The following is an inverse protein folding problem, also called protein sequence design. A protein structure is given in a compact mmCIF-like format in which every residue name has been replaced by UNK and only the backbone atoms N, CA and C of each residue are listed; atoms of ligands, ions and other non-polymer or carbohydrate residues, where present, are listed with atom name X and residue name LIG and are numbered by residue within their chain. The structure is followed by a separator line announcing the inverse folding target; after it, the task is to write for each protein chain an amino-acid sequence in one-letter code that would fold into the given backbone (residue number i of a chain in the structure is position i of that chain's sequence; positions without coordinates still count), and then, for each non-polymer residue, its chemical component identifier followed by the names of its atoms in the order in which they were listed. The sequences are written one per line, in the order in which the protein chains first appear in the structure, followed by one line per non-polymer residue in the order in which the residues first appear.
data_IF_502536922236
#
_entry.id   IF_502536922236
#
_cell.length_a   1.000
_cell.length_b   1.000
_cell.length_c   1.000
_cell.angle_alpha   90.00
_cell.angle_beta   90.00
_cell.angle_gamma   90.00
#
_symmetry.space_group_name_H-M   'P 1'
#
loop_
_entity.id
_entity.type
_entity.pdbx_description
1 polymer ?
#
# COMPACT_ATOMS: atom_id res chain seq x y z
N UNK A 1 32.60 -6.37 -4.86
CA UNK A 1 31.54 -7.49 -3.63
C UNK A 1 30.16 -7.17 -3.78
N UNK A 2 29.62 -8.17 -3.93
CA UNK A 2 27.53 -8.66 -4.57
C UNK A 2 27.13 -8.14 -3.31
N UNK A 3 26.30 -7.02 -3.66
CA UNK A 3 25.32 -6.44 -2.20
C UNK A 3 24.66 -7.05 -1.13
N UNK A 4 23.44 -7.06 -0.98
CA UNK A 4 22.94 -8.00 0.12
C UNK A 4 21.95 -7.53 -0.05
N UNK A 5 20.75 -8.27 0.31
CA UNK A 5 19.47 -8.17 -0.03
C UNK A 5 18.87 -8.96 1.51
N UNK A 6 17.95 -8.32 2.04
CA UNK A 6 18.32 -8.24 3.55
C UNK A 6 16.16 -8.30 3.46
N UNK A 7 15.45 -9.01 3.79
CA UNK A 7 14.08 -8.93 4.13
C UNK A 7 13.98 -8.83 5.78
N UNK A 8 12.86 -7.55 6.17
CA UNK A 8 12.76 -7.41 7.42
C UNK A 8 11.01 -7.91 7.74
N UNK A 9 10.75 -9.17 8.70
CA UNK A 9 9.56 -9.21 8.42
C UNK A 9 8.98 -9.56 9.75
N UNK A 10 7.87 -9.48 10.46
CA UNK A 10 7.46 -9.43 11.71
C UNK A 10 7.11 -10.92 12.17
N UNK A 11 7.51 -11.99 12.66
CA UNK A 11 7.24 -12.70 13.21
C UNK A 11 6.04 -13.57 14.28
N UNK A 12 5.43 -12.37 14.98
CA UNK A 12 4.02 -12.71 15.60
C UNK A 12 3.00 -12.10 14.77
N UNK A 13 2.06 -11.10 15.26
CA UNK A 13 0.84 -10.40 14.69
C UNK A 13 1.16 -8.73 14.62
N UNK A 14 2.30 -8.93 14.29
CA UNK A 14 2.42 -6.94 14.02
C UNK A 14 3.02 -6.61 15.30
N UNK A 15 3.05 -5.17 14.77
CA UNK A 15 3.97 -4.28 15.97
C UNK A 15 5.16 -4.31 16.96
N UNK A 16 5.55 -5.59 16.02
CA UNK A 16 7.25 -6.33 16.87
C UNK A 16 8.44 -5.25 16.73
N UNK A 17 8.01 -3.81 16.17
CA UNK A 17 9.26 -2.72 16.32
C UNK A 17 9.91 -2.73 14.52
N UNK A 18 9.13 -3.23 14.04
CA UNK A 18 10.06 -3.63 12.63
C UNK A 18 10.66 -2.69 12.31
N UNK A 19 9.60 -1.60 11.87
CA UNK A 19 10.12 0.20 11.85
C UNK A 19 11.57 0.46 12.12
N UNK A 20 11.99 -0.07 13.73
CA UNK A 20 12.87 0.82 14.54
C UNK A 20 14.23 -0.19 13.60
N UNK A 21 14.52 -1.52 13.31
CA UNK A 21 14.90 -2.31 12.45
C UNK A 21 15.10 -1.79 11.25
N UNK A 22 14.24 -1.78 11.01
CA UNK A 22 14.60 -1.28 9.11
C UNK A 22 15.36 0.09 9.36
N UNK A 23 14.84 0.99 10.22
CA UNK A 23 15.52 2.04 10.25
C UNK A 23 18.06 2.00 11.02
N UNK A 24 17.58 1.40 11.51
CA UNK A 24 18.56 1.02 11.52
C UNK A 24 19.81 0.19 10.61
N UNK A 25 19.03 -0.85 9.85
CA UNK A 25 19.84 -1.19 8.77
C UNK A 25 19.64 -0.20 7.22
N UNK A 26 18.89 0.43 7.33
CA UNK A 26 19.01 1.90 6.23
C UNK A 26 19.90 2.65 6.28
N UNK A 27 20.58 2.85 7.08
CA UNK A 27 22.29 3.54 6.93
C UNK A 27 22.77 2.70 6.06
N UNK A 28 22.83 1.50 5.20
CA UNK A 28 23.48 0.61 4.31
C UNK A 28 23.16 0.51 3.33
N UNK A 29 21.65 0.83 2.75
CA UNK A 29 20.64 0.10 1.87
C UNK A 29 20.52 1.42 1.25
N UNK A 30 21.20 1.19 -0.26
CA UNK A 30 20.84 2.09 -1.50
C UNK A 30 19.02 1.98 -1.50
N UNK A 31 18.53 0.78 -1.23
CA UNK A 31 16.83 1.29 -1.55
C UNK A 31 16.36 0.44 -0.56
N UNK A 32 15.53 0.78 -0.46
CA UNK A 32 13.86 0.38 0.60
C UNK A 32 12.66 -0.32 0.21
N UNK A 33 12.09 -1.32 0.18
CA UNK A 33 10.95 -1.61 -0.55
C UNK A 33 9.96 -2.44 -0.11
N UNK A 34 8.65 -1.74 -0.28
CA UNK A 34 7.90 -2.68 0.38
C UNK A 34 6.99 -3.55 -0.63
N UNK A 35 6.55 -4.27 -0.25
CA UNK A 35 6.17 -5.80 -1.41
C UNK A 35 5.26 -5.88 -1.04
N UNK A 36 3.94 -5.57 0.18
CA UNK A 36 2.81 -5.93 0.46
C UNK A 36 2.35 -5.17 1.58
N UNK A 37 0.56 -5.47 1.66
CA UNK A 37 -0.06 -5.19 2.66
C UNK A 37 -0.49 -3.23 1.92
N UNK A 38 -0.86 -2.78 2.65
CA UNK A 38 -1.03 -1.02 2.37
C UNK A 38 -1.16 -0.43 3.29
N UNK A 39 -1.82 0.93 3.12
CA UNK A 39 -1.88 1.65 4.34
C UNK A 39 -2.53 1.27 6.12
N UNK A 40 -2.92 -0.27 5.66
CA UNK A 40 -3.44 -0.71 7.43
C UNK A 40 -2.01 -1.19 8.20
N UNK A 41 -0.72 -0.34 7.49
CA UNK A 41 0.60 -0.58 8.27
C UNK A 41 0.80 0.75 8.93
N UNK A 42 1.01 0.69 9.76
CA UNK A 42 2.00 1.90 10.87
C UNK A 42 3.68 1.48 11.09
N UNK A 43 4.24 2.26 11.13
CA UNK A 43 5.93 2.46 11.16
C UNK A 43 6.15 3.32 11.93
N UNK A 44 6.05 3.61 13.35
CA UNK A 44 6.64 4.70 13.86
C UNK A 44 8.33 4.83 13.98
N UNK A 45 9.00 5.72 13.51
CA UNK A 45 9.83 6.19 13.76
C UNK A 45 9.79 7.13 14.55
N UNK A 46 11.50 7.21 15.25
CA UNK A 46 12.06 8.74 15.83
C UNK A 46 13.29 8.66 15.67
N UNK A 47 13.89 10.03 14.71
CA UNK A 47 14.82 10.49 14.26
C UNK A 47 15.36 11.30 14.87
N UNK A 48 16.34 12.11 15.61
CA UNK A 48 16.84 13.14 16.35
C UNK A 48 15.64 13.76 17.23
N UNK A 49 14.74 12.95 17.34
CA UNK A 49 13.67 13.19 18.68
C UNK A 49 12.57 13.13 18.10
N UNK A 50 12.08 13.74 16.73
CA UNK A 50 11.11 13.66 16.30
C UNK A 50 10.56 12.24 15.56
N UNK A 51 9.22 12.33 16.11
CA UNK A 51 8.35 11.05 16.05
C UNK A 51 7.57 11.35 14.66
N UNK A 52 7.71 10.47 13.90
CA UNK A 52 7.07 10.56 12.43
C UNK A 52 6.29 9.12 12.20
N UNK A 53 4.94 8.86 11.85
CA UNK A 53 4.62 7.73 11.10
C UNK A 53 4.25 7.15 10.65
N UNK A 54 4.61 6.75 9.31
CA UNK A 54 4.75 6.08 8.33
C UNK A 54 3.67 5.02 8.42
N UNK A 55 2.50 4.83 6.92
CA UNK A 55 1.75 3.84 6.42
C UNK A 55 2.03 3.10 4.96
N UNK A 56 2.16 3.67 4.16
CA UNK A 56 2.44 3.42 2.71
C UNK A 56 3.76 3.49 2.06
N UNK A 57 4.44 4.81 2.90
CA UNK A 57 5.82 5.17 2.20
C UNK A 57 6.65 3.86 3.17
N UNK A 58 8.16 3.57 2.45
CA UNK A 58 8.72 2.67 3.13
C UNK A 58 9.51 3.65 4.14
N UNK A 59 9.91 3.01 5.04
CA UNK A 59 10.86 3.78 6.66
C UNK A 59 12.13 4.57 5.89
N UNK A 60 12.42 4.09 4.82
CA UNK A 60 14.02 5.03 4.52
C UNK A 60 14.02 6.40 4.05
N UNK A 61 12.84 6.10 3.76
CA UNK A 61 11.98 8.08 3.23
C UNK A 61 13.00 8.83 4.05
N UNK A 62 13.22 8.48 5.26
CA UNK A 62 13.86 9.64 5.99
C UNK A 62 15.19 9.81 6.24
N UNK A 63 15.72 9.16 5.37
CA UNK A 63 17.08 8.71 5.60
C UNK A 63 17.79 9.38 3.81
N UNK A 64 18.91 10.24 3.97
CA UNK A 64 19.23 10.69 2.77
C UNK A 64 19.92 9.89 1.79
N UNK A 65 19.77 10.07 0.52
CA UNK A 65 20.56 9.03 -0.52
C UNK A 65 19.70 7.55 -0.71
N UNK A 66 18.67 7.38 0.27
CA UNK A 66 17.68 5.99 -0.10
C UNK A 66 16.89 5.78 -0.92
N UNK A 67 17.00 5.26 -1.63
CA UNK A 67 15.54 5.34 -2.85
C UNK A 67 14.69 4.10 -1.90
N UNK A 68 13.66 4.81 -2.26
CA UNK A 68 12.01 4.50 -1.45
C UNK A 68 11.08 3.82 -2.30
N UNK A 69 10.96 2.16 -2.70
CA UNK A 69 10.48 1.39 -3.76
C UNK A 69 8.92 1.15 -3.19
N UNK A 70 7.99 1.21 -3.49
CA UNK A 70 6.74 0.94 -3.50
C UNK A 70 6.65 -0.50 -4.38
N UNK A 71 6.28 -1.52 -4.09
CA UNK A 71 6.50 -2.81 -5.12
C UNK A 71 5.21 -3.04 -5.58
N UNK A 72 4.63 -3.82 -6.32
CA UNK A 72 3.72 -4.48 -6.93
C UNK A 72 2.71 -5.20 -6.26
N UNK A 73 3.24 -5.86 -5.26
CA UNK A 73 2.05 -6.27 -4.11
C UNK A 73 1.48 -5.58 -2.79
N UNK A 74 1.94 -4.26 -3.23
CA UNK A 74 0.99 -3.55 -2.39
C UNK A 74 -0.22 -2.80 -2.83
N UNK A 75 -1.36 -2.92 -2.27
CA UNK A 75 -2.47 -2.38 -2.31
C UNK A 75 -2.41 -0.31 -2.07
N UNK A 76 -2.61 0.33 -3.02
CA UNK A 76 -1.99 1.66 -2.56
C UNK A 76 -3.62 2.05 -2.62
N UNK A 77 -3.77 2.93 -1.64
CA UNK A 77 -4.47 3.86 -1.36
C UNK A 77 -3.99 5.45 -2.14
N UNK A 78 -4.52 5.99 -3.22
CA UNK A 78 -4.10 7.05 -3.85
C UNK A 78 -4.35 8.28 -3.02
N UNK A 79 -5.08 8.95 -2.07
CA UNK A 79 -5.32 9.50 -1.28
C UNK A 79 -4.10 9.53 -0.23
N UNK A 80 -4.63 8.63 1.28
CA UNK A 80 -3.68 8.59 2.04
C UNK A 80 -2.42 8.58 1.57
N UNK A 81 -1.77 7.84 0.00
CA UNK A 81 -0.18 8.07 -0.06
C UNK A 81 -0.01 9.37 -0.24
N UNK A 82 -0.84 10.90 -1.02
CA UNK A 82 -0.33 11.98 -1.19
C UNK A 82 -0.64 12.80 -0.22
N UNK A 83 -1.61 12.34 0.77
CA UNK A 83 -1.37 12.87 2.18
C UNK A 83 -0.29 12.83 3.07
N UNK A 84 0.34 11.49 3.18
CA UNK A 84 1.52 11.11 3.62
C UNK A 84 3.07 12.10 2.79
N UNK A 85 2.67 11.83 1.54
CA UNK A 85 3.72 12.52 1.03
C UNK A 85 3.63 14.25 1.34
N UNK A 86 2.91 15.19 1.26
CA UNK A 86 2.40 16.47 1.38
C UNK A 86 2.69 16.66 2.99
N UNK A 87 2.85 15.66 4.31
CA UNK A 87 3.21 15.38 5.47
C UNK A 87 4.84 15.70 5.68
N UNK A 88 5.30 14.67 4.76
CA UNK A 88 6.76 14.82 4.78
C UNK A 88 7.17 15.84 4.32
N UNK A 89 7.03 16.42 3.12
CA UNK A 89 7.50 17.37 2.48
C UNK A 89 6.95 18.62 3.08
N UNK A 90 6.12 19.05 3.84
CA UNK A 90 6.11 19.87 4.90
C UNK A 90 7.28 20.07 5.66
N UNK A 91 7.53 18.57 6.38
CA UNK A 91 8.60 18.96 7.04
C UNK A 91 10.18 18.61 6.91
N UNK A 92 10.22 18.66 5.25
CA UNK A 92 11.51 19.26 4.21
C UNK A 92 12.04 17.77 3.83
N UNK A 93 11.65 17.14 4.08
CA UNK A 93 11.45 15.58 3.45
C UNK A 93 11.52 15.39 2.14
N UNK A 94 12.67 15.38 1.35
CA UNK A 94 12.67 15.59 -0.57
C UNK A 94 11.75 14.12 -0.94
N UNK A 95 10.64 13.76 -0.49
CA UNK A 95 9.70 12.29 -0.94
C UNK A 95 9.49 12.03 -2.69
N UNK A 96 9.03 12.93 -3.49
CA UNK A 96 9.12 12.88 -4.53
C UNK A 96 10.47 12.77 -5.24
N UNK A 97 11.46 13.05 -4.89
CA UNK A 97 13.10 12.75 -5.50
C UNK A 97 13.27 11.16 -5.41
N UNK A 98 12.89 10.39 -4.01
CA UNK A 98 13.19 9.12 -3.93
C UNK A 98 12.14 8.37 -3.59
N UNK A 99 11.41 7.99 -3.80
CA UNK A 99 10.17 7.42 -3.93
C UNK A 99 9.85 7.03 -5.49
N UNK A 100 9.74 5.47 -5.40
CA UNK A 100 9.39 5.27 -7.15
C UNK A 100 8.08 4.05 -6.47
N UNK A 101 7.13 4.26 -7.12
CA UNK A 101 5.73 3.59 -7.29
C UNK A 101 5.95 2.40 -8.55
N UNK A 102 5.38 1.06 -8.12
CA UNK A 102 4.95 0.32 -8.92
C UNK A 102 3.43 0.64 -10.06
N UNK A 103 3.80 0.54 -11.37
CA UNK A 103 2.37 0.77 -12.05
C UNK A 103 1.52 -0.30 -11.88
N UNK A 104 1.92 -1.42 -11.16
CA UNK A 104 0.95 -3.08 -11.07
C UNK A 104 0.61 -2.79 -9.69
N UNK A 105 -0.07 -1.84 -8.81
CA UNK A 105 -0.38 -1.75 -7.48
C UNK A 105 -1.65 -1.74 -7.46
N UNK A 106 -2.34 -2.64 -7.56
CA UNK A 106 -3.74 -2.55 -7.38
C UNK A 106 -3.74 -1.57 -6.58
N UNK A 107 -5.09 0.05 -6.78
CA UNK A 107 -5.64 0.79 -5.62
C UNK A 107 -6.84 0.30 -5.18
N UNK A 108 -6.78 1.15 -4.12
CA UNK A 108 -7.67 1.35 -2.95
C UNK A 108 -8.50 2.26 -3.22
N UNK A 109 -9.90 2.60 -3.14
CA UNK A 109 -11.15 3.36 -3.57
C UNK A 109 -12.16 3.67 -3.20
N UNK A 110 -12.81 4.36 -2.75
CA UNK A 110 -13.98 4.68 -1.76
C UNK A 110 -14.84 3.30 -1.74
N UNK A 111 -15.02 2.41 -3.06
CA UNK A 111 -16.39 1.60 -2.52
C UNK A 111 -15.36 0.11 -2.02
N UNK A 112 -13.93 -0.07 -2.42
CA UNK A 112 -13.46 -0.90 -1.14
C UNK A 112 -13.59 -0.29 0.23
N UNK A 113 -13.66 0.77 0.81
CA UNK A 113 -13.72 1.08 2.19
C UNK A 113 -14.93 0.67 2.43
N UNK A 114 -16.09 1.18 1.98
CA UNK A 114 -17.58 0.75 1.72
C UNK A 114 -17.91 -0.77 2.22
N UNK A 115 -16.94 -1.71 1.24
CA UNK A 115 -17.28 -2.58 1.62
C UNK A 115 -16.69 -3.27 2.66
N UNK A 116 -15.22 -2.76 3.18
CA UNK A 116 -14.84 -3.52 4.11
C UNK A 116 -15.50 -3.24 5.78
N UNK A 117 -16.09 -1.99 5.51
CA UNK A 117 -16.68 -1.56 6.68
C UNK A 117 -18.19 -2.13 6.37
N UNK A 118 -19.06 -2.79 5.33
CA UNK A 118 -20.40 -3.13 5.51
C UNK A 118 -20.17 -4.71 5.68
N UNK A 119 -19.20 -5.52 5.31
CA UNK A 119 -18.92 -7.05 5.49
C UNK A 119 -18.86 -6.87 7.10
N UNK A 120 -17.44 -6.25 7.72
CA UNK A 120 -17.25 -6.50 9.16
C UNK A 120 -18.69 -6.18 10.02
N UNK A 121 -19.63 -5.17 9.86
CA UNK A 121 -20.91 -4.54 10.01
C UNK A 121 -21.90 -5.69 10.11
N UNK A 122 -21.71 -6.89 9.33
CA UNK A 122 -22.59 -8.04 8.56
C UNK A 122 -22.25 -9.00 9.67
N UNK A 123 -20.94 -8.94 10.16
CA UNK A 123 -20.41 -10.67 10.76
C UNK A 123 -21.08 -10.07 12.18
N UNK A 124 -21.54 -9.19 12.92
CA UNK A 124 -21.86 -8.85 14.36
C UNK A 124 -20.56 -9.55 15.01
N UNK A 125 -20.93 -10.30 16.28
CA UNK A 125 -19.95 -10.63 16.71
C UNK A 125 -18.83 -11.71 16.31
N UNK A 126 -18.53 -12.08 14.98
CA UNK A 126 -17.75 -13.13 14.26
C UNK A 126 -16.69 -12.17 13.62
N UNK A 127 -16.75 -10.66 13.88
CA UNK A 127 -16.01 -10.19 13.44
C UNK A 127 -14.43 -9.88 13.28
N UNK A 128 -13.84 -10.19 11.97
CA UNK A 128 -12.33 -10.50 11.99
C UNK A 128 -11.15 -8.99 12.72
N UNK A 129 -11.80 -8.23 12.50
CA UNK A 129 -11.20 -6.68 13.32
C UNK A 129 -10.45 -6.08 12.49
N UNK A 130 -10.93 -6.03 10.97
CA UNK A 130 -10.08 -5.29 10.34
C UNK A 130 -9.68 -3.70 10.10
N UNK A 131 -8.66 -3.57 9.64
CA UNK A 131 -8.91 -1.48 10.24
C UNK A 131 -9.59 -0.64 9.29
N UNK A 132 -10.94 -1.48 7.99
CA UNK A 132 -11.68 -0.80 7.74
C UNK A 132 -11.19 -0.08 6.48
N UNK A 133 -9.58 0.02 6.11
CA UNK A 133 -8.99 0.79 4.78
C UNK A 133 -8.82 -0.09 3.74
N UNK A 134 -10.27 -0.83 3.21
CA UNK A 134 -10.38 -1.48 2.37
C UNK A 134 -9.42 -2.14 1.62
N UNK A 135 -8.63 -2.74 2.19
CA UNK A 135 -7.49 -3.82 1.93
C UNK A 135 -8.00 -4.93 1.46
N UNK A 136 -8.89 -5.77 2.26
CA UNK A 136 -9.29 -6.92 1.98
C UNK A 136 -9.86 -7.07 0.96
N UNK A 137 -10.70 -6.05 0.54
CA UNK A 137 -11.88 -6.15 -0.88
C UNK A 137 -10.77 -5.40 -2.14
N UNK A 138 -9.55 -4.97 -1.89
CA UNK A 138 -8.56 -4.40 -3.22
C UNK A 138 -8.49 -5.87 -3.48
N UNK A 139 -7.50 -6.47 -2.54
CA UNK A 139 -6.72 -7.98 -2.78
C UNK A 139 -7.93 -9.00 -3.52
N UNK A 140 -9.30 -9.02 -2.77
CA UNK A 140 -10.09 -9.57 -3.65
C UNK A 140 -10.46 -9.27 -5.19
N UNK A 141 -10.48 -7.60 -5.43
CA UNK A 141 -10.25 -7.18 -6.69
C UNK A 141 -9.53 -7.68 -7.67
N UNK A 142 -8.13 -7.98 -7.33
CA UNK A 142 -7.16 -7.85 -7.93
C UNK A 142 -6.91 -9.72 -8.00
N UNK A 143 -7.27 -10.50 -7.25
CA UNK A 143 -7.17 -12.00 -7.58
C UNK A 143 -8.48 -12.00 -8.44
N UNK A 144 -9.49 -11.45 -8.21
CA UNK A 144 -10.57 -11.28 -9.18
C UNK A 144 -10.66 -11.18 -10.49
N UNK A 145 -9.33 -10.39 -10.84
CA UNK A 145 -8.76 -9.95 -11.96
C UNK A 145 -9.63 -8.76 -12.65
N UNK A 146 -10.82 -7.60 -11.66
CA UNK A 146 -11.53 -7.22 -12.19
C UNK A 146 -10.93 -5.66 -11.45
N UNK A 147 -10.12 -5.61 -10.53
CA UNK A 147 -9.32 -4.34 -10.12
C UNK A 147 -8.70 -3.35 -11.15
N UNK A 148 -8.80 -2.40 -10.30
CA UNK A 148 -7.93 -1.02 -10.79
C UNK A 148 -6.54 -1.24 -10.46
N UNK A 149 -5.57 -0.50 -11.78
CA UNK A 149 -4.17 -0.74 -11.47
C UNK A 149 -3.83 1.01 -11.18
N UNK A 150 -2.41 1.62 -10.45
CA UNK A 150 -2.05 2.59 -10.69
C UNK A 150 -1.63 2.92 -12.36
N UNK A 151 -1.08 1.93 -13.29
CA UNK A 151 -0.85 2.42 -14.60
C UNK A 151 -2.11 2.47 -15.26
N UNK A 152 -3.58 1.61 -14.91
CA UNK A 152 -4.28 2.21 -15.75
C UNK A 152 -4.59 4.18 -15.19
N UNK A 153 -4.33 4.48 -14.51
CA UNK A 153 -4.52 6.18 -14.51
C UNK A 153 -3.90 6.85 -15.96
N UNK A 154 -2.73 6.26 -16.73
CA UNK A 154 -2.29 6.43 -17.88
C UNK A 154 -2.90 6.95 -18.79
N UNK A 155 -4.39 6.18 -18.95
CA UNK A 155 -5.01 5.80 -19.37
C UNK A 155 -6.62 6.05 -19.16
N UNK A 156 -7.05 7.27 -19.41
CA UNK A 156 -8.02 7.50 -18.49
C UNK A 156 -9.53 7.09 -18.52
N UNK A 157 -9.79 6.70 -20.08
CA UNK A 157 -10.94 6.56 -20.63
C UNK A 157 -11.19 5.56 -20.35
N UNK A 158 -9.47 4.40 -20.60
CA UNK A 158 -10.20 3.00 -20.25
C UNK A 158 -10.18 2.62 -18.67
N UNK A 159 -9.49 3.27 -17.82
CA UNK A 159 -9.58 3.30 -16.08
C UNK A 159 -11.25 3.77 -15.62
N UNK A 160 -11.86 4.91 -16.42
CA UNK A 160 -12.92 5.42 -15.96
C UNK A 160 -14.28 4.40 -16.54
N UNK A 161 -13.67 3.56 -17.69
CA UNK A 161 -14.82 2.24 -18.41
C UNK A 161 -14.45 1.22 -16.96
N UNK A 162 -13.38 0.49 -16.85
CA UNK A 162 -13.04 -0.73 -15.78
C UNK A 162 -13.67 -0.12 -14.74
N UNK A 163 -13.47 1.16 -14.04
CA UNK A 163 -13.77 1.87 -12.45
C UNK A 163 -15.58 1.69 -12.44
N UNK A 164 -16.35 1.90 -13.68
CA UNK A 164 -17.59 1.55 -13.25
C UNK A 164 -18.14 0.36 -13.68
N UNK A 165 -17.69 -0.64 -14.11
CA UNK A 165 -17.77 -1.82 -14.48
C UNK A 165 -17.77 -2.62 -12.77
N UNK A 166 -16.99 -2.07 -12.26
CA UNK A 166 -16.09 -2.62 -11.20
C UNK A 166 -16.84 -1.44 -9.63
N UNK A 167 -17.63 -0.45 -9.97
CA UNK A 167 -17.98 -0.01 -9.31
C UNK A 167 -19.46 -0.36 -9.31
N UNK A 168 -20.44 -0.64 -10.67
CA UNK A 168 -21.79 -1.12 -10.53
C UNK A 168 -21.41 -2.73 -9.68
N UNK A 169 -20.39 -3.02 -10.00
CA UNK A 169 -20.84 -4.73 -8.94
C UNK A 169 -20.63 -4.44 -7.15
N UNK A 170 -20.17 -3.63 -7.00
CA UNK A 170 -20.03 -3.41 -5.75
C UNK A 170 -21.28 -2.62 -4.81
N UNK A 171 -21.45 -1.50 -5.87
CA UNK A 171 -22.99 -0.74 -5.51
C UNK A 171 -23.97 -1.44 -5.59
N UNK A 172 -24.21 -2.46 -6.08
CA UNK A 172 -25.15 -3.71 -6.33
C UNK A 172 -25.20 -4.23 -5.05
N UNK A 173 -24.24 -4.84 -4.46
CA UNK A 173 -23.51 -5.54 -3.21
C UNK A 173 -23.97 -4.61 -2.42
N UNK A 174 -23.80 -3.30 -2.08
CA UNK A 174 -23.93 -2.62 -1.09
C UNK A 174 -25.07 -1.78 -1.14
N UNK A 175 -26.18 -1.67 -1.65
CA UNK A 175 -27.62 -1.56 -2.00
C UNK A 175 -28.32 -2.81 -1.42
N UNK A 176 -28.07 -3.69 -1.99
CA UNK A 176 -29.06 -4.95 -2.15
C UNK A 176 -29.03 -5.95 -1.02
N UNK A 177 -27.29 -6.47 -0.36
CA UNK A 177 -27.37 -7.03 -0.23
C UNK A 177 -26.91 -6.90 1.10
N UNK A 178 -25.97 -5.34 1.45
CA UNK A 178 -25.57 -5.06 2.82
C UNK A 178 -26.27 -4.24 3.29
N UNK A 179 -27.70 -3.85 2.52
CA UNK A 179 -28.24 -2.19 2.87
C UNK A 179 -27.71 -1.21 3.18
N UNK A 180 -26.32 -0.82 2.40
CA UNK A 180 -26.07 0.48 2.77
C UNK A 180 -25.92 1.38 1.60
N UNK A 181 -25.71 2.56 1.88
CA UNK A 181 -25.52 3.94 0.88
C UNK A 181 -24.55 3.03 -0.12
N UNK A 182 -24.84 3.37 -1.20
CA UNK A 182 -23.52 3.02 -2.70
C UNK A 182 -22.66 4.47 -2.61
N UNK A 183 -21.31 4.14 -3.42
CA UNK A 183 -20.74 4.48 -3.59
C UNK A 183 -20.78 5.49 -4.67
N UNK A 184 -20.74 7.30 -5.03
CA UNK A 184 -20.97 8.09 -6.07
C UNK A 184 -19.76 7.68 -7.02
N UNK A 185 -20.40 7.04 -7.88
CA UNK A 185 -19.09 7.55 -8.85
C UNK A 185 -18.22 8.37 -9.67
N UNK A 186 -19.14 9.34 -9.51
CA UNK A 186 -18.72 10.95 -10.12
C UNK A 186 -17.40 11.47 -9.20
N UNK A 187 -17.90 11.52 -8.04
CA UNK A 187 -16.88 12.11 -6.69
C UNK A 187 -15.81 10.86 -6.86
N UNK A 188 -15.94 9.62 -7.27
CA UNK A 188 -14.63 8.83 -6.94
C UNK A 188 -13.74 8.71 -7.83
N UNK A 189 -14.61 9.26 -9.07
CA UNK A 189 -13.65 9.58 -10.18
C UNK A 189 -12.57 10.58 -10.22
N UNK A 190 -13.84 11.59 -9.90
CA UNK A 190 -12.91 12.92 -10.08
C UNK A 190 -12.02 13.41 -8.85
N UNK A 191 -12.44 12.85 -7.36
CA UNK A 191 -10.73 12.25 -6.51
C UNK A 191 -9.83 11.87 -6.75
N UNK A 192 -10.28 10.47 -7.38
CA UNK A 192 -8.91 10.00 -8.19
C UNK A 192 -7.97 10.50 -9.45
N UNK A 193 -9.04 11.93 -9.91
CA UNK A 193 -8.13 12.51 -11.14
C UNK A 193 -7.03 13.58 -10.37
N UNK A 194 -8.01 13.95 -9.26
CA UNK A 194 -7.01 15.29 -8.45
C UNK A 194 -5.82 14.11 -8.28
N UNK A 195 -5.55 13.21 -7.27
CA UNK A 195 -4.45 12.37 -6.91
C UNK A 195 -3.71 11.97 -7.91
N UNK A 196 -4.47 11.95 -9.42
CA UNK A 196 -3.47 10.80 -10.19
C UNK A 196 -1.83 11.89 -10.61
N UNK A 197 -2.16 13.23 -11.16
CA UNK A 197 -1.43 13.92 -11.65
C UNK A 197 -0.76 14.06 -10.61
N UNK A 198 -0.30 14.26 -9.71
CA UNK A 198 0.47 14.27 -8.25
C UNK A 198 1.51 13.13 -8.04
N UNK A 199 0.81 11.60 -8.40
CA UNK A 199 1.63 10.41 -8.46
C UNK A 199 2.09 9.66 -9.64
N UNK A 200 1.52 9.72 -10.81
CA UNK A 200 1.89 9.52 -12.30
C UNK A 200 3.19 9.63 -12.11
N UNK A 201 3.98 11.17 -12.06
CA UNK A 201 5.52 11.12 -12.39
C UNK A 201 6.18 10.72 -11.40
N UNK A 202 5.80 9.82 -10.45
CA UNK A 202 6.42 8.68 -9.30
C UNK A 202 6.70 7.55 -9.48
N UNK A 203 5.59 7.13 -10.66
CA UNK A 203 5.70 5.83 -11.16
C UNK A 203 6.79 5.50 -12.07
N UNK A 204 7.13 4.02 -11.60
CA UNK A 204 8.35 3.66 -12.17
C UNK A 204 8.39 2.05 -12.24
N UNK A 205 9.13 1.50 -13.32
CA UNK A 205 9.00 -0.04 -13.19
C UNK A 205 10.04 -0.62 -11.93
N UNK A 206 9.72 -1.25 -11.15
CA UNK A 206 10.31 -1.41 -9.84
C UNK A 206 11.16 -3.12 -10.07
N UNK A 207 10.75 -4.03 -11.04
CA UNK A 207 11.40 -5.21 -11.25
C UNK A 207 12.82 -5.02 -11.74
N UNK A 208 13.14 -4.08 -13.09
CA UNK A 208 14.37 -3.97 -13.37
C UNK A 208 15.35 -2.86 -12.35
N UNK A 209 14.12 -2.05 -11.64
CA UNK A 209 15.16 -1.27 -10.90
C UNK A 209 15.99 -1.85 -9.46
N UNK A 210 15.04 -3.20 -9.55
CA UNK A 210 15.87 -3.98 -8.36
C UNK A 210 16.84 -4.69 -9.06
N UNK A 211 16.42 -4.93 -10.24
CA UNK A 211 17.93 -6.04 -10.87
C UNK A 211 18.78 -5.14 -11.20
N UNK A 212 18.93 -3.75 -11.30
CA UNK A 212 20.33 -3.04 -11.65
C UNK A 212 20.61 -2.10 -10.60
N UNK A 213 19.94 -2.32 -9.28
CA UNK A 213 20.60 -2.30 -8.34
C UNK A 213 21.40 -3.46 -7.45
N UNK A 214 20.60 -4.72 -7.85
CA UNK A 214 21.37 -6.04 -7.47
C UNK A 214 22.80 -6.33 -8.42
N UNK A 215 22.52 -5.82 -9.20
CA UNK A 215 23.94 -6.03 -10.60
C UNK A 215 24.88 -5.20 -10.22
N UNK A 216 24.67 -3.65 -9.72
CA UNK A 216 25.54 -2.94 -9.41
C UNK A 216 26.32 -3.40 -8.25
N UNK A 217 25.79 -4.41 -7.15
CA UNK A 217 26.12 -4.88 -6.02
C UNK A 217 25.60 -3.91 -4.95
N UNK A 218 24.70 -3.27 -5.11
CA UNK A 218 24.01 -2.24 -3.84
C UNK A 218 23.24 -2.74 -2.98
N UNK A 219 22.72 -2.46 -2.10
CA UNK A 219 22.49 -3.32 -0.41
C UNK A 219 21.09 -2.98 -0.90
N UNK A 220 20.11 -3.67 -0.78
CA UNK A 220 18.48 -3.64 -0.53
C UNK A 220 17.52 -4.33 0.44
N UNK A 221 17.23 -3.43 1.24
CA UNK A 221 16.35 -3.64 2.46
C UNK A 221 14.91 -4.12 2.02
N UNK A 222 14.17 -5.28 2.50
CA UNK A 222 12.43 -5.31 2.06
C UNK A 222 12.28 -4.74 2.97
N UNK A 223 10.55 -4.13 3.72
CA UNK A 223 9.95 -4.10 4.79
C UNK A 223 8.75 -4.77 4.82
N UNK A 224 8.72 -5.59 5.72
CA UNK A 224 7.30 -6.09 5.36
C UNK A 224 6.18 -5.59 6.47
N UNK A 225 5.04 -5.76 5.77
CA UNK A 225 4.28 -5.27 7.15
C UNK A 225 3.36 -5.99 7.68
N UNK A 226 2.46 -6.22 8.73
CA UNK A 226 2.31 -7.27 9.83
C UNK A 226 3.10 -7.91 9.81
N UNK A 227 2.62 -9.60 10.02
CA UNK A 227 3.69 -10.47 11.04
C UNK A 227 2.79 -11.63 9.90
N UNK A 228 4.18 -12.74 10.28
CA UNK A 228 3.77 -13.97 9.85
C UNK A 228 2.60 -14.72 10.20
N UNK A 229 1.89 -14.41 11.57
CA UNK A 229 0.68 -14.95 12.33
C UNK A 229 -0.38 -14.47 11.44
N UNK A 230 -0.43 -13.51 11.32
CA UNK A 230 -1.26 -12.90 10.22
C UNK A 230 -1.34 -12.93 8.59
N UNK A 231 -0.50 -13.84 8.15
CA UNK A 231 0.03 -14.47 6.92
C UNK A 231 -1.54 -14.91 6.18
N UNK A 232 -1.78 -14.95 5.09
CA UNK A 232 -3.10 -15.03 4.54
C UNK A 232 -3.71 -16.89 4.52
N UNK A 233 -2.09 -17.15 4.72
CA UNK A 233 -1.80 -18.64 4.10
C UNK A 233 -1.53 -19.51 5.38
N UNK A 234 -0.75 -18.68 6.29
CA UNK A 234 0.38 -19.45 7.40
C UNK A 234 -0.36 -18.84 8.95
N UNK A 235 -0.94 -18.01 8.38
CA UNK A 235 -2.08 -17.33 9.99
C UNK A 235 -2.77 -17.81 10.42
N UNK A 236 -3.44 -16.95 11.28
CA UNK A 236 -4.49 -17.77 11.91
C UNK A 236 -5.81 -17.27 10.80
N UNK A 237 -5.91 -18.19 10.08
CA UNK A 237 -7.14 -17.71 9.51
C UNK A 237 -8.36 -18.18 10.09
N UNK A 238 -9.85 -17.81 10.18
CA UNK A 238 -9.48 -16.28 9.17
C UNK A 238 -9.47 -14.61 9.71
N UNK A 239 -8.58 -14.95 11.13
CA UNK A 239 -7.89 -13.59 11.64
C UNK A 239 -6.93 -13.12 11.04
N UNK A 240 -6.25 -12.90 9.58
CA UNK A 240 -5.43 -12.84 9.23
C UNK A 240 -5.52 -11.42 7.76
N UNK A 241 -4.45 -11.01 7.49
CA UNK A 241 -4.72 -9.65 6.55
C UNK A 241 -4.63 -10.66 5.43
N UNK A 242 -4.69 -10.06 4.32
CA UNK A 242 -5.25 -10.56 2.75
C UNK A 242 -4.44 -10.59 1.60
N UNK A 243 -2.80 -10.75 2.52
CA UNK A 243 -1.81 -10.59 1.74
C UNK A 243 -0.64 -11.61 2.74
N UNK A 244 0.46 -12.05 1.96
CA UNK A 244 1.30 -12.69 2.41
C UNK A 244 2.66 -11.82 3.12
N UNK A 245 2.89 -11.95 4.55
CA UNK A 245 3.42 -11.34 5.46
C UNK A 245 4.73 -11.38 5.74
#
# INVERSE_FOLDING_TARGET
MSGRNVVVIGTQWGDEGKGKIVDLLTERAAAVVRFQGGHNAGHTLVIDGEKTVLHLIPSGILRAGVQCLIGNGVVLAPGPLLEEIRELEAKGVPVRDRLRISPACPLILPYHVAMDVAREKSLGEQKIGTTGRGIGPAYEDKAARRGVRLGDLFYWQQFSSKLAEVMEYYNFLLANYYETKPVDFQETLDATREVADELLPMVADIGPMLHDLRDAGENILFEGAQGTLLDIDLGTYPFVTSSNT
#
